data_IF_657356840474
#
_entry.id   IF_657356840474
#
_cell.length_a   1.000
_cell.length_b   1.000
_cell.length_c   1.000
_cell.angle_alpha   90.00
_cell.angle_beta   90.00
_cell.angle_gamma   90.00
#
_symmetry.space_group_name_H-M   'P 1'
#
loop_
_entity.id
_entity.type
_entity.pdbx_description
1 polymer ?
#
# COMPACT_ATOMS: atom_id res chain seq x y z
N UNK A 1 -9.54 18.99 -3.28
CA UNK A 1 -9.24 17.64 -3.62
C UNK A 1 -9.13 16.59 -2.23
N UNK A 2 -9.88 15.32 -2.64
CA UNK A 2 -10.07 14.18 -1.37
C UNK A 2 -9.03 14.54 -0.71
N UNK A 3 -7.71 14.42 -0.82
CA UNK A 3 -6.71 14.57 -0.14
C UNK A 3 -6.62 15.47 0.60
N UNK A 4 -6.95 16.71 0.48
CA UNK A 4 -7.20 17.94 1.26
C UNK A 4 -8.00 17.85 2.61
N UNK A 5 -9.20 17.37 2.23
CA UNK A 5 -10.22 16.97 3.34
C UNK A 5 -9.90 15.85 4.09
N UNK A 6 -9.51 14.80 3.52
CA UNK A 6 -8.85 13.79 4.46
C UNK A 6 -7.66 14.57 5.54
N UNK A 7 -6.57 14.99 5.10
CA UNK A 7 -5.51 15.43 5.76
C UNK A 7 -6.32 16.25 6.63
N UNK A 8 -6.86 17.20 6.60
CA UNK A 8 -7.70 18.12 7.30
C UNK A 8 -8.55 17.59 8.46
N UNK A 9 -9.12 16.55 7.73
CA UNK A 9 -10.06 15.64 9.17
C UNK A 9 -8.90 14.88 10.09
N UNK A 10 -7.76 14.23 9.73
CA UNK A 10 -7.11 13.51 10.36
C UNK A 10 -6.16 14.60 11.41
N UNK A 11 -6.00 15.94 11.30
CA UNK A 11 -5.38 16.61 11.92
C UNK A 11 -6.17 17.46 13.12
N UNK A 12 -7.61 17.70 12.76
CA UNK A 12 -8.96 17.82 13.36
C UNK A 12 -8.92 16.97 14.50
N UNK A 13 -8.87 15.56 14.76
CA UNK A 13 -8.64 14.28 15.31
C UNK A 13 -7.52 14.45 15.88
N UNK A 14 -6.52 14.66 15.64
CA UNK A 14 -5.15 14.61 16.34
C UNK A 14 -4.95 16.00 17.49
N UNK A 15 -5.60 17.11 16.97
CA UNK A 15 -5.31 17.87 17.93
C UNK A 15 -6.42 18.40 18.75
N UNK A 16 -7.09 17.21 18.76
CA UNK A 16 -8.52 17.65 19.93
C UNK A 16 -9.51 18.48 19.65
N UNK A 17 -9.56 18.97 18.48
CA UNK A 17 -10.85 20.21 17.89
C UNK A 17 -11.93 19.31 16.94
N UNK A 18 -11.99 18.69 17.00
CA UNK A 18 -13.34 17.75 16.27
C UNK A 18 -14.61 17.91 17.06
N UNK A 19 -15.36 18.35 16.33
CA UNK A 19 -16.65 18.73 16.55
C UNK A 19 -17.86 17.69 16.18
N UNK A 20 -18.91 17.53 16.47
CA UNK A 20 -20.26 17.08 16.41
C UNK A 20 -19.50 15.55 16.92
N UNK A 21 -20.26 14.42 16.77
CA UNK A 21 -20.28 12.98 17.01
C UNK A 21 -18.87 12.49 17.12
N UNK A 22 -17.78 13.01 16.88
CA UNK A 22 -16.39 13.32 17.24
C UNK A 22 -16.19 13.71 18.46
N UNK A 23 -16.36 14.16 18.92
CA UNK A 23 -15.63 15.74 19.83
C UNK A 23 -15.72 14.99 21.35
N UNK A 24 -16.07 13.73 21.40
CA UNK A 24 -15.46 12.88 22.54
C UNK A 24 -14.20 12.16 22.28
N UNK A 25 -13.58 12.23 21.54
CA UNK A 25 -11.68 11.93 21.18
C UNK A 25 -11.25 13.26 21.76
N UNK A 26 -11.70 13.74 21.50
CA UNK A 26 -10.69 15.74 21.87
C UNK A 26 -9.96 15.47 22.86
N UNK A 27 -10.19 14.75 23.97
CA UNK A 27 -9.51 14.60 25.58
C UNK A 27 -8.77 13.26 25.41
N UNK A 28 -8.70 12.87 24.40
CA UNK A 28 -8.50 11.54 24.05
C UNK A 28 -7.08 11.20 23.78
N UNK A 29 -5.75 10.50 23.55
CA UNK A 29 -4.53 10.20 23.13
C UNK A 29 -4.74 9.39 21.63
N UNK A 30 -4.65 9.85 20.58
CA UNK A 30 -5.08 9.87 19.45
C UNK A 30 -3.59 9.18 18.81
N UNK A 31 -3.12 8.50 17.84
CA UNK A 31 -2.28 8.17 17.05
C UNK A 31 -2.40 7.83 15.41
N UNK A 32 -1.31 8.38 14.85
CA UNK A 32 -1.45 8.36 13.32
C UNK A 32 -0.62 6.94 12.54
N UNK A 33 -1.29 6.21 12.34
CA UNK A 33 -0.69 4.82 11.19
C UNK A 33 -0.51 4.90 10.21
N UNK A 34 -0.26 5.12 9.65
CA UNK A 34 0.69 5.91 8.10
C UNK A 34 1.77 5.89 7.36
N UNK A 35 1.37 5.67 6.19
CA UNK A 35 2.89 5.27 5.06
C UNK A 35 3.75 6.34 5.81
N UNK A 36 3.61 7.57 5.65
CA UNK A 36 4.18 9.41 5.92
C UNK A 36 4.58 9.03 6.93
N UNK A 37 3.80 8.68 8.30
CA UNK A 37 4.57 8.40 9.83
C UNK A 37 5.36 7.38 9.85
N UNK A 38 5.39 6.41 9.03
CA UNK A 38 6.27 5.02 8.84
C UNK A 38 7.68 5.98 8.40
N UNK A 39 7.52 6.97 7.40
CA UNK A 39 8.99 7.43 6.72
C UNK A 39 8.97 8.32 7.75
N UNK A 40 8.85 9.03 8.17
CA UNK A 40 9.29 10.09 9.13
C UNK A 40 9.64 9.26 10.36
N UNK A 41 9.19 8.21 10.80
CA UNK A 41 10.23 7.43 12.00
C UNK A 41 11.59 7.08 11.28
N UNK A 42 11.34 6.32 9.61
CA UNK A 42 12.93 5.59 9.12
C UNK A 42 13.80 7.11 9.14
N UNK A 43 13.86 8.27 8.76
CA UNK A 43 14.17 9.53 9.11
C UNK A 43 14.63 10.05 10.10
N UNK A 44 13.62 9.76 11.05
CA UNK A 44 14.25 9.96 12.49
C UNK A 44 15.33 9.09 13.37
N UNK A 45 15.16 7.76 12.60
CA UNK A 45 16.21 6.63 13.05
C UNK A 45 17.63 6.91 12.16
N UNK A 46 17.20 7.10 11.01
CA UNK A 46 18.11 7.38 10.32
C UNK A 46 19.44 8.70 10.78
N UNK A 47 18.81 9.81 10.96
CA UNK A 47 19.45 10.96 11.30
C UNK A 47 20.09 11.37 12.56
N UNK A 48 19.16 10.53 13.57
CA UNK A 48 19.92 10.41 15.24
C UNK A 48 20.62 8.95 15.61
N UNK A 49 20.83 7.91 14.75
CA UNK A 49 21.38 7.05 14.68
C UNK A 49 20.79 5.62 16.02
N UNK A 50 19.04 6.27 15.83
CA UNK A 50 18.52 5.60 17.00
C UNK A 50 17.98 3.99 16.48
N UNK A 51 17.93 3.24 17.41
CA UNK A 51 16.96 2.40 17.17
C UNK A 51 15.47 1.86 18.26
N UNK A 52 14.22 3.10 17.91
CA UNK A 52 13.03 3.00 18.49
C UNK A 52 12.42 1.79 18.33
N UNK A 53 11.99 1.36 17.25
CA UNK A 53 11.01 0.60 16.75
C UNK A 53 10.93 -0.80 17.11
N UNK A 54 11.94 -1.59 16.52
CA UNK A 54 12.81 -2.80 17.13
C UNK A 54 13.84 -2.86 17.46
N UNK A 55 14.26 -2.53 19.14
CA UNK A 55 15.43 -2.86 19.69
C UNK A 55 16.04 -3.81 19.79
N UNK A 56 15.09 -4.70 20.19
CA UNK A 56 15.60 -6.34 19.97
C UNK A 56 16.08 -6.68 18.86
N UNK A 57 15.58 -6.14 17.69
CA UNK A 57 16.08 -6.23 16.18
C UNK A 57 17.58 -5.84 16.11
N UNK A 58 18.08 -4.92 16.46
CA UNK A 58 19.10 -4.48 16.16
C UNK A 58 19.08 -3.97 15.12
N UNK A 59 18.34 -3.79 14.07
CA UNK A 59 17.68 -3.46 12.55
C UNK A 59 17.20 -2.33 12.84
N UNK A 60 17.20 -1.11 12.11
CA UNK A 60 16.89 -0.16 11.61
C UNK A 60 15.30 -0.47 10.99
N UNK A 61 14.75 0.46 11.26
CA UNK A 61 13.10 -0.11 10.20
C UNK A 61 13.14 -0.05 8.44
N UNK A 62 13.72 1.03 8.14
CA UNK A 62 14.21 1.10 6.79
C UNK A 62 14.72 -0.73 5.88
N UNK A 63 15.20 -1.53 6.80
CA UNK A 63 15.95 -2.78 6.34
C UNK A 63 14.78 -3.41 6.38
N UNK A 64 13.26 -3.43 7.25
CA UNK A 64 12.39 -4.62 6.75
C UNK A 64 11.60 -4.19 5.53
N UNK A 65 10.84 -5.17 5.37
CA UNK A 65 9.80 -5.71 3.86
C UNK A 65 8.40 -4.46 4.44
N UNK A 66 8.09 -4.03 3.86
CA UNK A 66 6.73 -3.22 4.03
C UNK A 66 5.94 -3.47 4.94
N UNK A 67 5.59 -4.92 4.68
CA UNK A 67 4.84 -5.57 5.50
C UNK A 67 4.98 -5.75 7.19
N UNK A 68 6.77 -6.07 7.34
CA UNK A 68 7.48 -5.83 8.72
C UNK A 68 7.64 -4.46 9.23
N UNK A 69 7.69 -3.67 8.42
CA UNK A 69 7.63 -2.27 8.45
C UNK A 69 6.57 -2.09 9.52
N UNK A 70 5.16 -2.27 8.46
CA UNK A 70 4.18 -1.89 9.37
C UNK A 70 3.98 -2.35 10.51
N UNK A 71 3.72 -3.77 10.69
CA UNK A 71 3.94 -4.51 11.74
C UNK A 71 4.70 -4.27 12.94
N UNK A 72 6.19 -3.83 12.79
CA UNK A 72 6.78 -3.22 14.07
C UNK A 72 6.61 -2.22 14.31
N UNK A 73 6.21 -1.10 13.46
CA UNK A 73 5.34 0.36 13.23
C UNK A 73 4.18 0.50 14.55
N UNK A 74 3.34 -0.85 14.11
CA UNK A 74 2.17 -0.67 14.79
C UNK A 74 2.32 -1.63 16.63
N UNK A 75 3.04 -1.93 16.72
CA UNK A 75 3.57 -2.42 17.99
C UNK A 75 4.28 -1.09 18.83
N UNK A 76 5.00 -0.38 17.72
CA UNK A 76 4.86 0.77 18.96
C UNK A 76 4.30 1.79 19.01
N UNK A 77 3.56 1.99 17.99
CA UNK A 77 2.24 2.87 18.31
C UNK A 77 1.44 2.07 19.38
N UNK A 78 1.30 1.10 19.68
CA UNK A 78 0.65 0.32 20.99
C UNK A 78 1.62 0.15 22.06
N UNK A 79 2.56 0.20 22.39
CA UNK A 79 3.83 0.72 23.48
C UNK A 79 3.52 2.47 23.81
N UNK A 80 2.58 2.88 23.00
CA UNK A 80 2.23 4.48 23.90
C UNK A 80 1.18 3.98 24.50
N UNK A 81 0.14 3.28 24.46
CA UNK A 81 -1.03 3.05 25.10
C UNK A 81 -1.78 4.24 24.41
N UNK A 82 -2.62 4.31 23.24
CA UNK A 82 -3.35 5.08 22.72
C UNK A 82 -4.86 4.89 23.12
N UNK A 83 -5.57 6.02 23.37
CA UNK A 83 -6.92 5.61 23.16
C UNK A 83 -8.09 4.83 22.00
N UNK A 84 -7.12 6.05 20.65
CA UNK A 84 -7.09 5.42 19.65
C UNK A 84 -6.36 5.43 18.67
N UNK A 85 -6.32 4.67 17.74
CA UNK A 85 -5.54 4.97 16.49
C UNK A 85 -6.26 5.19 15.29
N UNK A 86 -5.61 5.97 14.18
CA UNK A 86 -6.21 6.39 12.73
C UNK A 86 -5.18 5.66 11.94
N UNK A 87 -5.97 4.96 11.34
CA UNK A 87 -5.45 4.09 10.51
C UNK A 87 -5.42 4.77 8.98
N UNK A 88 -4.49 5.11 8.56
CA UNK A 88 -4.47 5.73 7.07
C UNK A 88 -4.33 5.15 5.47
N UNK A 89 -5.39 4.82 5.03
CA UNK A 89 -4.74 3.76 3.74
C UNK A 89 -3.54 2.44 4.14
N UNK A 90 -3.89 1.58 5.58
CA UNK A 90 -2.99 0.91 6.30
C UNK A 90 -2.53 -0.24 5.44
N UNK A 91 -3.25 -0.58 3.99
CA UNK A 91 -3.33 -1.84 3.23
C UNK A 91 -2.73 -1.18 1.86
N UNK A 92 -1.81 -0.16 1.69
CA UNK A 92 -1.02 0.35 0.60
C UNK A 92 0.04 -0.48 0.44
N UNK A 93 0.98 -0.34 -0.56
CA UNK A 93 1.81 -1.28 -0.55
C UNK A 93 2.05 -2.73 0.00
N UNK A 94 1.21 -3.29 0.40
CA UNK A 94 1.49 -4.96 0.71
C UNK A 94 0.63 -5.72 0.12
N UNK A 95 0.94 -6.70 -0.25
CA UNK A 95 0.93 -7.89 -0.94
C UNK A 95 -0.44 -8.86 0.26
N UNK A 96 -1.20 -9.54 -0.77
CA UNK A 96 -2.27 -10.02 -0.34
C UNK A 96 -1.96 -11.06 0.89
N UNK A 97 -0.83 -11.73 1.00
CA UNK A 97 -0.58 -12.01 2.58
C UNK A 97 -0.24 -10.72 3.68
N UNK A 98 0.23 -9.93 3.56
CA UNK A 98 0.19 -9.51 4.26
C UNK A 98 -1.09 -8.26 4.73
N UNK A 99 -2.07 -7.94 3.76
CA UNK A 99 -2.61 -7.78 3.93
C UNK A 99 -4.03 -8.49 4.93
N UNK A 100 -3.91 -9.87 4.82
CA UNK A 100 -4.41 -10.72 4.97
C UNK A 100 -4.10 -10.55 6.95
N UNK A 101 -2.90 -10.88 7.60
CA UNK A 101 -2.47 -10.63 8.67
C UNK A 101 -2.90 -9.59 8.97
N UNK A 102 -2.16 -8.48 8.69
CA UNK A 102 -2.41 -7.15 8.72
C UNK A 102 -3.76 -6.58 9.46
N UNK A 103 -5.22 -7.11 8.44
CA UNK A 103 -6.40 -7.25 9.08
C UNK A 103 -7.00 -7.62 10.01
N UNK A 104 -6.49 -9.38 10.00
CA UNK A 104 -6.42 -9.95 11.61
C UNK A 104 -6.30 -9.63 12.87
N UNK A 105 -4.88 -8.92 12.44
CA UNK A 105 -4.14 -8.21 13.77
C UNK A 105 -4.99 -6.50 14.25
N UNK A 106 -5.51 -5.82 13.22
CA UNK A 106 -6.67 -4.81 13.52
C UNK A 106 -7.72 -5.46 14.27
N UNK A 107 -8.22 -6.13 13.86
CA UNK A 107 -9.93 -7.22 14.09
C UNK A 107 -9.15 -7.35 15.67
N UNK A 108 -8.13 -7.94 16.10
CA UNK A 108 -7.83 -8.12 17.15
C UNK A 108 -7.52 -6.89 18.43
N UNK A 109 -7.44 -5.96 17.76
CA UNK A 109 -6.69 -4.61 18.38
C UNK A 109 -8.17 -4.14 18.62
N UNK A 110 -9.45 -4.32 17.93
CA UNK A 110 -10.27 -3.59 18.54
C UNK A 110 -11.04 -3.77 19.33
N UNK A 111 -10.73 -4.52 19.92
CA UNK A 111 -11.56 -5.28 21.48
C UNK A 111 -10.66 -4.49 22.61
N UNK A 112 -9.59 -3.69 22.16
CA UNK A 112 -8.62 -3.16 23.33
C UNK A 112 -8.71 -1.22 23.10
N UNK A 113 -8.51 -1.35 21.37
CA UNK A 113 -8.34 0.28 21.30
C UNK A 113 -9.44 1.23 20.18
N UNK A 114 -9.87 1.85 20.50
CA UNK A 114 -10.75 2.52 19.02
C UNK A 114 -10.08 2.44 17.72
N UNK A 115 -10.40 2.12 16.76
CA UNK A 115 -9.53 2.34 15.58
C UNK A 115 -10.50 3.09 14.45
N UNK A 116 -10.11 3.99 13.97
CA UNK A 116 -10.57 4.94 13.21
C UNK A 116 -9.83 4.48 11.63
N UNK A 117 -10.30 3.89 10.95
CA UNK A 117 -9.83 3.76 9.26
C UNK A 117 -10.31 4.80 8.65
N UNK A 118 -9.16 5.46 7.43
CA UNK A 118 -9.62 5.98 6.48
C UNK A 118 -9.37 5.56 5.20
N UNK A 119 -9.35 5.12 4.42
CA UNK A 119 -9.25 4.20 3.08
C UNK A 119 -9.77 5.57 2.12
N UNK A 120 -9.54 5.02 0.80
CA UNK A 120 -9.35 5.69 -0.62
C UNK A 120 -10.30 4.40 -1.41
N UNK A 121 -10.08 3.03 -1.11
CA UNK A 121 -11.18 2.33 -2.03
C UNK A 121 -12.39 1.74 -1.06
N UNK A 122 -13.50 1.14 -0.99
CA UNK A 122 -14.43 0.54 -0.64
C UNK A 122 -13.81 -0.70 -0.27
N UNK A 123 -13.09 -1.22 -1.00
CA UNK A 123 -12.99 -2.86 -1.35
C UNK A 123 -11.91 -2.89 0.20
N UNK A 124 -11.57 -1.88 0.91
CA UNK A 124 -10.25 -1.72 1.44
C UNK A 124 -10.78 -1.27 3.01
N UNK A 125 -12.22 -1.44 3.10
CA UNK A 125 -13.01 -1.40 4.70
C UNK A 125 -12.77 -2.58 5.23
N UNK A 126 -12.55 -2.56 6.70
CA UNK A 126 -12.77 -3.91 7.32
C UNK A 126 -14.17 -4.08 7.46
N UNK A 127 -14.65 -5.63 7.66
CA UNK A 127 -15.81 -5.63 7.48
C UNK A 127 -15.86 -5.66 9.25
N UNK A 128 -15.18 -5.93 10.04
CA UNK A 128 -16.01 -5.51 11.25
C UNK A 128 -16.16 -4.56 12.43
N UNK A 129 -15.84 -2.98 11.93
CA UNK A 129 -15.93 -1.73 11.76
C UNK A 129 -17.64 -1.41 10.91
N UNK A 130 -18.27 -0.78 12.18
CA UNK A 130 -19.74 -1.22 12.21
C UNK A 130 -20.23 0.44 11.66
N UNK A 131 -19.79 1.40 12.21
CA UNK A 131 -19.70 2.78 11.63
C UNK A 131 -19.28 3.50 10.23
N UNK A 132 -19.89 3.52 9.57
CA UNK A 132 -19.24 4.01 8.25
C UNK A 132 -19.96 5.44 7.95
N UNK A 133 -18.71 6.31 7.76
CA UNK A 133 -18.86 8.08 6.99
C UNK A 133 -18.45 8.00 5.76
N UNK A 134 -18.58 8.82 5.03
CA UNK A 134 -18.04 9.93 3.79
C UNK A 134 -17.30 11.29 4.31
N UNK A 135 -16.49 11.51 4.20
CA UNK A 135 -15.93 12.68 4.28
C UNK A 135 -16.41 13.64 2.83
N UNK A 136 -17.10 14.85 2.77
CA UNK A 136 -17.44 15.49 1.49
C UNK A 136 -16.84 17.13 1.97
N UNK A 137 -17.16 17.95 1.26
CA UNK A 137 -16.54 19.54 0.93
C UNK A 137 -16.47 20.21 2.40
N UNK A 138 -16.75 19.78 3.85
CA UNK A 138 -16.74 20.20 5.12
C UNK A 138 -17.67 19.93 5.95
N UNK A 139 -18.03 18.76 5.61
CA UNK A 139 -19.13 18.01 6.46
C UNK A 139 -18.91 16.55 6.71
N UNK A 140 -18.86 15.69 8.24
CA UNK A 140 -18.86 14.42 8.11
C UNK A 140 -19.84 13.74 8.19
N UNK A 141 -20.31 13.03 7.80
CA UNK A 141 -21.87 12.74 7.33
C UNK A 141 -21.72 10.69 7.90
N UNK A 142 -22.26 10.36 8.67
CA UNK A 142 -22.37 9.14 9.47
C UNK A 142 -23.24 8.45 8.04
N UNK A 143 -23.49 7.66 7.66
CA UNK A 143 -24.20 6.82 6.10
C UNK A 143 -23.95 5.78 6.57
N UNK A 144 -25.59 4.44 7.04
CA UNK A 144 -25.35 3.73 7.04
C UNK A 144 -24.85 3.35 5.23
N UNK A 145 -23.73 3.02 4.92
CA UNK A 145 -23.40 2.55 3.82
C UNK A 145 -23.78 1.38 3.46
N UNK A 146 -25.02 1.07 3.17
CA UNK A 146 -25.32 -0.09 2.25
C UNK A 146 -24.38 -0.99 1.55
N UNK A 147 -24.28 -1.88 1.59
CA UNK A 147 -22.44 -2.64 1.20
C UNK A 147 -23.15 -3.51 0.08
N UNK A 148 -23.67 -3.03 -0.42
CA UNK A 148 -23.90 -2.56 -1.90
C UNK A 148 -22.89 -1.82 -2.76
N UNK A 149 -22.06 -2.47 -3.24
CA UNK A 149 -21.93 -1.33 -4.45
C UNK A 149 -22.87 -1.49 -5.59
N UNK A 150 -23.34 0.04 -5.54
CA UNK A 150 -24.09 0.54 -7.02
C UNK A 150 -22.80 0.76 -7.79
N UNK A 151 -22.79 -0.81 -8.49
CA UNK A 151 -22.18 -0.95 -9.82
C UNK A 151 -22.71 -0.33 -10.63
N UNK A 152 -23.08 0.73 -10.97
CA UNK A 152 -23.54 1.66 -11.68
C UNK A 152 -22.03 1.78 -12.73
N UNK A 153 -22.47 0.40 -13.57
CA UNK A 153 -21.68 0.42 -14.58
C UNK A 153 -22.10 1.48 -15.75
N UNK A 154 -21.39 2.63 -15.07
CA UNK A 154 -21.05 3.31 -16.63
C UNK A 154 -19.76 2.76 -17.30
N UNK A 155 -20.29 2.01 -18.17
CA UNK A 155 -19.91 1.83 -19.38
C UNK A 155 -19.43 2.96 -20.00
N UNK A 156 -18.56 3.92 -19.67
CA UNK A 156 -18.11 4.67 -20.18
C UNK A 156 -17.23 4.39 -21.26
N UNK A 157 -17.50 4.33 -22.75
CA UNK A 157 -17.34 3.74 -23.92
C UNK A 157 -15.64 3.86 -24.16
N UNK A 158 -15.25 3.15 -23.60
CA UNK A 158 -13.72 3.12 -23.42
C UNK A 158 -13.34 3.65 -24.72
N UNK A 159 -13.21 4.60 -25.54
CA UNK A 159 -12.69 4.24 -27.06
C UNK A 159 -11.08 5.02 -26.56
N UNK A 160 -10.50 3.51 -26.72
CA UNK A 160 -8.98 3.70 -26.71
C UNK A 160 -8.29 4.20 -27.75
N UNK A 161 -7.47 5.28 -26.92
CA UNK A 161 -7.36 6.43 -28.55
C UNK A 161 -6.21 5.52 -29.11
N UNK A 162 -6.19 5.71 -30.67
CA UNK A 162 -5.27 5.00 -31.58
C UNK A 162 -3.58 5.63 -31.28
N UNK A 163 -2.70 4.49 -31.53
CA UNK A 163 -1.27 4.61 -30.82
C UNK A 163 -0.86 6.11 -31.63
N UNK A 164 -0.15 6.86 -30.87
CA UNK A 164 0.53 8.35 -31.61
C UNK A 164 1.47 7.81 -32.70
N UNK A 165 1.86 6.49 -32.59
CA UNK A 165 2.40 6.02 -34.26
C UNK A 165 2.21 4.51 -33.77
N UNK A 166 1.62 4.02 -35.55
CA UNK A 166 1.47 2.90 -35.48
C UNK A 166 2.76 2.32 -35.42
N UNK A 167 2.30 1.10 -34.62
CA UNK A 167 3.48 -0.21 -34.11
C UNK A 167 3.13 -1.20 -35.32
N UNK A 168 3.94 -0.93 -36.76
CA UNK A 168 3.99 -2.14 -37.34
C UNK A 168 5.11 -2.81 -37.80
N UNK A 169 5.02 -3.53 -36.59
CA UNK A 169 6.17 -5.01 -36.66
C UNK A 169 5.21 -6.18 -37.73
N UNK A 170 5.89 -6.42 -38.32
CA UNK A 170 5.45 -7.99 -38.95
C UNK A 170 5.74 -8.93 -37.94
N UNK A 171 6.53 -9.14 -36.86
CA UNK A 171 7.13 -9.86 -35.89
C UNK A 171 5.60 -10.38 -35.05
N UNK A 172 5.03 -11.95 -34.66
CA UNK A 172 4.52 -12.17 -33.74
C UNK A 172 4.61 -11.93 -32.47
N UNK A 173 6.31 -12.09 -32.12
CA UNK A 173 6.59 -11.84 -30.79
C UNK A 173 7.58 -10.34 -30.06
N UNK A 174 6.83 -10.13 -29.45
CA UNK A 174 7.21 -8.85 -28.82
C UNK A 174 8.31 -8.90 -28.34
N UNK A 175 8.38 -9.85 -26.88
CA UNK A 175 9.81 -10.11 -26.27
C UNK A 175 9.72 -11.36 -25.79
N UNK A 176 11.25 -11.79 -25.96
CA UNK A 176 11.21 -13.19 -25.42
C UNK A 176 12.15 -13.12 -24.56
N UNK A 177 11.87 -14.38 -23.60
CA UNK A 177 13.09 -14.55 -22.58
C UNK A 177 13.77 -15.78 -22.35
N UNK A 178 14.73 -16.50 -22.24
CA UNK A 178 15.53 -17.63 -22.38
C UNK A 178 16.09 -17.84 -20.99
N UNK A 179 15.78 -18.99 -19.79
CA UNK A 179 16.50 -18.71 -18.80
C UNK A 179 16.99 -17.66 -18.32
N UNK A 180 16.50 -16.51 -18.21
CA UNK A 180 16.94 -16.01 -17.79
C UNK A 180 17.27 -15.34 -16.33
N UNK A 181 18.09 -15.27 -15.39
CA UNK A 181 18.43 -15.39 -14.14
C UNK A 181 18.95 -14.12 -13.92
N UNK A 182 19.03 -13.36 -12.72
CA UNK A 182 19.08 -11.71 -12.38
C UNK A 182 19.07 -12.34 -10.56
N UNK A 183 20.60 -11.60 -10.34
CA UNK A 183 21.24 -11.92 -8.78
C UNK A 183 21.75 -10.41 -8.19
N UNK A 184 21.04 -9.95 -7.29
CA UNK A 184 22.00 -8.80 -6.54
C UNK A 184 22.84 -9.61 -5.42
N UNK A 185 23.75 -8.81 -5.57
CA UNK A 185 24.86 -9.75 -4.32
C UNK A 185 25.13 -10.90 -4.67
N UNK A 186 24.57 -11.64 -3.48
CA UNK A 186 24.63 -13.10 -3.52
C UNK A 186 23.18 -13.41 -3.62
N UNK A 187 21.90 -12.58 -3.68
CA UNK A 187 20.40 -13.14 -3.79
C UNK A 187 20.44 -13.09 -4.83
N UNK A 188 19.79 -14.36 -5.27
CA UNK A 188 18.89 -14.69 -6.51
C UNK A 188 17.20 -14.30 -6.22
N UNK A 189 17.12 -13.26 -7.60
CA UNK A 189 16.23 -12.61 -7.65
C UNK A 189 15.03 -13.20 -8.53
N UNK A 190 15.58 -13.48 -9.52
CA UNK A 190 14.49 -14.02 -11.01
C UNK A 190 15.68 -15.30 -11.09
N UNK A 191 15.56 -16.36 -11.62
CA UNK A 191 15.67 -17.70 -11.71
C UNK A 191 15.12 -18.56 -13.02
N UNK A 192 16.05 -18.25 -14.03
CA UNK A 192 15.88 -19.64 -15.20
C UNK A 192 14.40 -18.95 -15.95
N UNK A 193 13.55 -17.95 -15.85
CA UNK A 193 12.52 -17.28 -16.48
C UNK A 193 12.71 -17.71 -17.72
N UNK A 194 11.62 -18.55 -18.32
CA UNK A 194 11.65 -18.09 -19.53
C UNK A 194 10.30 -17.96 -20.02
N UNK A 195 9.80 -16.60 -20.94
CA UNK A 195 8.74 -16.05 -21.18
C UNK A 195 8.36 -15.31 -22.35
N UNK A 196 7.38 -15.45 -23.12
CA UNK A 196 7.03 -15.10 -24.77
C UNK A 196 5.93 -14.79 -24.67
N UNK A 197 6.37 -13.10 -24.75
CA UNK A 197 4.96 -12.14 -25.15
C UNK A 197 4.59 -12.13 -26.32
N UNK A 198 3.56 -11.76 -27.16
CA UNK A 198 3.28 -11.85 -28.25
C UNK A 198 2.06 -10.56 -28.41
N UNK A 199 2.27 -9.77 -30.05
CA UNK A 199 1.13 -8.48 -30.07
C UNK A 199 -0.13 -9.07 -29.84
N UNK A 200 -0.74 -8.14 -28.78
CA UNK A 200 -1.81 -8.33 -28.48
C UNK A 200 -2.44 -8.79 -28.08
N UNK A 201 -1.50 -9.98 -26.82
CA UNK A 201 -1.22 -10.14 -25.72
C UNK A 201 -1.61 -9.28 -24.46
N UNK A 202 -2.42 -9.64 -23.03
CA UNK A 202 -2.44 -8.82 -22.23
C UNK A 202 -1.96 -9.88 -20.70
N UNK A 203 -1.19 -9.11 -20.27
CA UNK A 203 -0.05 -10.32 -19.24
C UNK A 203 -0.72 -9.37 -17.46
N UNK A 204 -1.06 -10.38 -16.77
CA UNK A 204 -1.20 -9.79 -15.28
C UNK A 204 -0.41 -10.48 -14.53
N UNK A 205 0.76 -9.79 -14.22
CA UNK A 205 2.33 -10.28 -13.22
C UNK A 205 1.91 -10.35 -11.47
N UNK A 206 1.56 -11.39 -11.10
CA UNK A 206 0.88 -11.70 -9.92
C UNK A 206 2.18 -12.29 -8.95
N UNK A 207 2.53 -11.94 -7.68
CA UNK A 207 3.84 -12.52 -6.62
C UNK A 207 3.32 -11.33 -5.52
N UNK A 208 4.12 -12.09 -4.18
CA UNK A 208 4.63 -11.48 -3.45
C UNK A 208 5.20 -10.02 -3.31
N UNK A 209 5.60 -9.73 -2.51
CA UNK A 209 6.13 -8.28 -2.38
C UNK A 209 7.97 -9.05 -2.47
N UNK A 210 8.52 -8.12 -3.14
CA UNK A 210 10.31 -9.03 -3.48
C UNK A 210 10.12 -10.55 -4.29
N UNK A 211 9.20 -10.70 -4.82
CA UNK A 211 8.94 -11.47 -5.73
C UNK A 211 9.81 -11.64 -7.30
N UNK A 212 10.52 -10.59 -7.57
CA UNK A 212 11.18 -9.92 -8.41
C UNK A 212 10.43 -9.11 -9.95
N UNK A 213 9.04 -9.37 -9.17
CA UNK A 213 7.80 -8.26 -10.60
C UNK A 213 8.83 -7.55 -11.60
N UNK A 214 8.94 -6.60 -10.48
CA UNK A 214 9.45 -5.16 -10.66
C UNK A 214 10.87 -5.45 -11.44
N UNK A 215 11.74 -6.22 -11.21
CA UNK A 215 13.01 -6.64 -11.67
C UNK A 215 13.08 -7.27 -13.38
N UNK A 216 11.63 -8.03 -13.39
CA UNK A 216 11.31 -8.81 -14.72
C UNK A 216 10.61 -7.75 -15.82
N UNK A 217 10.03 -6.88 -14.76
CA UNK A 217 9.09 -5.21 -15.78
C UNK A 217 10.70 -4.56 -16.42
N UNK A 218 11.40 -3.89 -15.41
CA UNK A 218 12.77 -2.99 -16.00
C UNK A 218 12.95 -4.07 -16.89
N UNK A 219 13.25 -5.49 -16.91
CA UNK A 219 14.52 -6.22 -18.15
C UNK A 219 13.85 -5.86 -19.59
N UNK A 220 12.26 -5.78 -19.27
CA UNK A 220 11.72 -6.04 -20.55
C UNK A 220 11.99 -4.41 -20.89
N UNK A 221 11.93 -3.39 -20.16
CA UNK A 221 11.75 -2.24 -21.14
C UNK A 221 13.30 -1.18 -20.87
N UNK A 222 14.49 -2.29 -20.43
CA UNK A 222 15.81 -1.97 -20.89
C UNK A 222 16.39 -1.31 -19.77
N UNK A 223 15.57 -0.83 -18.61
CA UNK A 223 15.90 -0.26 -17.56
C UNK A 223 16.86 -0.70 -16.44
N UNK A 224 17.22 -2.65 -16.50
CA UNK A 224 18.23 -3.25 -15.92
C UNK A 224 19.23 -3.21 -16.29
N UNK A 225 20.54 -2.81 -15.92
CA UNK A 225 21.89 -3.10 -16.20
C UNK A 225 21.96 -4.99 -16.54
N UNK A 226 21.47 -5.78 -15.56
CA UNK A 226 21.51 -6.96 -15.25
C UNK A 226 21.00 -7.88 -16.07
N UNK A 227 20.44 -7.04 -17.38
CA UNK A 227 19.84 -7.80 -18.38
C UNK A 227 20.52 -7.63 -19.36
N UNK A 228 22.15 -7.04 -19.53
CA UNK A 228 22.98 -7.28 -20.26
C UNK A 228 23.58 -8.69 -20.33
N UNK A 229 24.11 -9.52 -21.32
CA UNK A 229 24.48 -10.63 -21.52
C UNK A 229 23.59 -11.98 -21.19
N UNK A 230 21.71 -11.43 -21.25
CA UNK A 230 20.94 -12.84 -20.82
C UNK A 230 20.25 -12.60 -22.44
N UNK A 231 19.78 -13.97 -22.44
CA UNK A 231 19.03 -13.97 -24.07
C UNK A 231 17.45 -12.99 -24.02
N UNK A 232 17.71 -12.02 -24.26
CA UNK A 232 16.39 -11.47 -24.25
C UNK A 232 16.35 -10.67 -25.48
N UNK A 233 15.17 -10.69 -26.07
CA UNK A 233 15.11 -10.17 -27.73
C UNK A 233 13.92 -9.63 -27.79
#
# INVERSE_FOLDING_TARGET
SNQVHKNAFIETLLSGTAIGELSYLNSRKGILFSDISIQKFIEKEDQYDILETAPESNRKLRTFSSGEQKKVFLQYCLKQTPDYIIFDNPFDHLDQASRVALAQSLEQLAHTVCIIQVVNRVADVLSFIPNKARITDNSFVLHEIDATPNQTKNEIPVQIPKPLKPFDTKENILIQMKEVSVSYEDRKIVDRISWTIKQGEFWQLIGPNGSGKSTLLSMITGDNAKGYGQELY
#
